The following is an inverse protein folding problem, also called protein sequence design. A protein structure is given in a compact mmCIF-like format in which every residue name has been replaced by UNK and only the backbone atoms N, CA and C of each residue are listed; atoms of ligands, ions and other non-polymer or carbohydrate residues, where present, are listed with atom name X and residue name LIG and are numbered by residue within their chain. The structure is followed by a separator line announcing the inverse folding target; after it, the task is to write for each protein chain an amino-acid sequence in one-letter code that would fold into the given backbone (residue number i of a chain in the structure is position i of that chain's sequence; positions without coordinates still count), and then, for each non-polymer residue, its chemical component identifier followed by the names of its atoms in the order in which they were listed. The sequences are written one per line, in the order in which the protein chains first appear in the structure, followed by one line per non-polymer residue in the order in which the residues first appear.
data_IF_474448707251
#
_entry.id   IF_474448707251
#
_cell.length_a   1.000
_cell.length_b   1.000
_cell.length_c   1.000
_cell.angle_alpha   90.00
_cell.angle_beta   90.00
_cell.angle_gamma   90.00
#
_symmetry.space_group_name_H-M   'P 1'
#
loop_
_entity.id
_entity.type
_entity.pdbx_description
1 polymer ?
#
# COMPACT_ATOMS: atom_id res chain seq x y z
N UNK A 1 -11.58 0.63 -10.90
CA UNK A 1 -12.32 0.09 -9.68
C UNK A 1 -12.12 -0.58 -8.78
N UNK A 2 -10.95 -0.12 -8.42
CA UNK A 2 -10.42 -1.47 -7.04
C UNK A 2 -11.56 -1.25 -6.40
N UNK A 3 -11.11 -3.09 -5.84
CA UNK A 3 -11.77 -3.43 -4.76
C UNK A 3 -11.10 -2.86 -3.19
N UNK A 4 -12.00 -1.98 -2.21
CA UNK A 4 -11.46 -1.49 -1.19
C UNK A 4 -11.29 -3.10 -0.64
N UNK A 5 -10.32 -3.30 0.10
CA UNK A 5 -9.80 -4.12 1.19
C UNK A 5 -9.98 -4.39 2.47
N UNK A 6 -11.02 -5.00 2.92
CA UNK A 6 -11.27 -4.85 4.02
C UNK A 6 -10.13 -5.05 5.13
N UNK A 7 -9.64 -3.87 6.20
CA UNK A 7 -9.08 -3.50 6.78
C UNK A 7 -8.24 -5.09 7.62
N UNK A 8 -9.10 -6.02 7.67
CA UNK A 8 -8.11 -7.10 8.66
C UNK A 8 -7.61 -8.25 7.06
N UNK A 9 -7.43 -7.76 5.92
CA UNK A 9 -6.82 -8.66 5.28
C UNK A 9 -5.63 -7.65 4.71
N UNK A 10 -5.65 -6.50 4.30
CA UNK A 10 -4.66 -5.16 4.77
C UNK A 10 -3.64 -5.80 6.07
N UNK A 11 -4.35 -5.99 7.14
CA UNK A 11 -3.56 -6.45 8.45
C UNK A 11 -2.59 -7.54 8.07
N UNK A 12 -2.92 -8.41 7.71
CA UNK A 12 -2.52 -10.31 7.07
C UNK A 12 -1.55 -9.98 6.11
N UNK A 13 -1.95 -8.85 4.79
CA UNK A 13 -1.16 -8.35 4.10
C UNK A 13 0.24 -7.91 4.66
N UNK A 14 0.16 -7.21 5.56
CA UNK A 14 1.46 -6.67 6.29
C UNK A 14 1.98 -7.07 6.96
N UNK A 15 1.65 -8.46 7.52
CA UNK A 15 2.44 -9.30 8.94
C UNK A 15 3.00 -10.43 8.11
N UNK A 16 1.56 -11.16 6.66
CA UNK A 16 2.65 -12.15 6.17
C UNK A 16 3.98 -11.35 5.11
N UNK A 17 3.87 -10.16 4.55
CA UNK A 17 4.69 -9.68 3.97
C UNK A 17 6.29 -9.81 5.18
N UNK A 18 5.87 -8.99 6.79
CA UNK A 18 6.60 -8.98 7.37
C UNK A 18 7.74 -10.34 7.46
N UNK A 19 6.88 -11.67 7.77
CA UNK A 19 7.16 -13.08 7.97
C UNK A 19 8.21 -13.11 6.97
N UNK A 20 7.55 -13.13 5.91
CA UNK A 20 8.68 -13.49 3.92
C UNK A 20 9.99 -12.68 4.48
N UNK A 21 10.14 -11.23 4.91
CA UNK A 21 11.21 -10.74 5.08
C UNK A 21 12.36 -11.11 6.05
N UNK A 22 11.73 -11.24 6.99
CA UNK A 22 11.92 -12.21 8.23
C UNK A 22 12.52 -13.54 8.01
N UNK A 23 12.22 -14.15 6.98
CA UNK A 23 12.58 -15.81 6.59
C UNK A 23 14.08 -15.50 5.47
N UNK A 24 13.91 -14.38 4.85
CA UNK A 24 14.81 -13.64 3.48
C UNK A 24 13.96 -14.37 2.17
N UNK A 25 12.78 -14.74 2.43
CA UNK A 25 12.23 -15.01 1.08
C UNK A 25 11.49 -13.67 0.17
N UNK A 26 12.12 -13.09 -0.09
CA UNK A 26 11.72 -11.67 -0.52
C UNK A 26 11.83 -11.68 -2.22
N UNK A 27 12.64 -13.05 -3.04
CA UNK A 27 12.50 -13.00 -4.48
C UNK A 27 11.52 -13.71 -4.83
N UNK A 28 10.52 -13.84 -3.66
CA UNK A 28 9.65 -14.85 -4.48
C UNK A 28 8.15 -14.47 -4.98
N UNK A 29 7.42 -14.38 -6.10
CA UNK A 29 5.65 -14.53 -6.21
C UNK A 29 4.66 -13.58 -5.05
N UNK A 30 5.17 -14.43 -4.02
CA UNK A 30 3.63 -13.88 -3.11
C UNK A 30 4.57 -12.65 -2.29
N UNK A 31 5.78 -11.62 -2.10
CA UNK A 31 6.35 -11.49 -1.78
C UNK A 31 6.06 -10.05 -2.65
N UNK A 32 5.89 -10.27 -3.56
CA UNK A 32 5.77 -9.21 -5.07
C UNK A 32 4.61 -8.40 -5.02
N UNK A 33 3.51 -9.50 -4.82
CA UNK A 33 2.23 -9.40 -4.77
C UNK A 33 1.71 -8.76 -3.68
N UNK A 34 2.25 -9.03 -2.56
CA UNK A 34 1.98 -8.20 -1.25
C UNK A 34 2.31 -7.27 -1.59
N UNK A 35 3.93 -6.79 -1.82
CA UNK A 35 4.54 -5.29 -1.87
C UNK A 35 3.60 -4.44 -2.94
N UNK A 36 3.39 -5.09 -3.80
CA UNK A 36 1.88 -4.23 -4.74
C UNK A 36 0.73 -3.95 -4.11
N UNK A 37 0.39 -4.82 -3.28
CA UNK A 37 -0.77 -5.16 -3.16
C UNK A 37 -1.04 -3.02 -1.48
N UNK A 38 0.23 -3.64 -0.86
CA UNK A 38 0.43 -2.61 0.18
C UNK A 38 1.22 -1.02 -0.37
N UNK A 39 1.57 -1.02 -1.35
CA UNK A 39 1.70 0.39 -2.17
C UNK A 39 0.44 0.84 -2.83
N UNK A 40 -0.21 0.16 -3.29
CA UNK A 40 -1.35 0.52 -3.96
C UNK A 40 -2.17 0.97 -2.95
N UNK A 41 -2.48 0.73 -1.83
CA UNK A 41 -3.13 1.19 -0.77
C UNK A 41 -2.37 2.27 0.01
N UNK A 42 -0.66 1.99 0.71
CA UNK A 42 -0.41 3.52 0.93
C UNK A 42 -0.78 4.79 -0.35
N UNK A 43 -0.67 4.31 -1.41
CA UNK A 43 -0.77 5.33 -2.54
C UNK A 43 -2.50 6.08 -2.45
N UNK A 44 -3.29 5.18 -2.37
CA UNK A 44 -4.67 5.56 -1.81
C UNK A 44 -5.03 6.41 -0.53
N UNK A 45 -4.68 5.88 0.71
CA UNK A 45 -4.34 6.39 1.63
C UNK A 45 -3.49 7.75 2.12
N UNK A 46 -2.83 7.91 1.43
CA UNK A 46 -1.63 9.15 1.16
C UNK A 46 -1.68 10.12 -0.21
N UNK A 47 -2.91 9.83 -0.91
CA UNK A 47 -2.82 10.00 -2.35
C UNK A 47 -2.53 11.73 -2.22
N UNK A 48 -1.42 11.59 -2.92
CA UNK A 48 -0.51 13.15 -3.32
C UNK A 48 -1.15 14.19 -4.20
N UNK A 49 -2.34 13.90 -4.87
CA UNK A 49 -3.68 15.02 -5.44
C UNK A 49 -3.77 16.06 -4.93
N UNK A 50 -4.23 15.20 -3.67
CA UNK A 50 -5.04 16.27 -2.91
C UNK A 50 -4.67 17.02 -1.87
N UNK A 51 -3.01 17.05 -1.36
CA UNK A 51 -2.37 18.06 -0.93
C UNK A 51 -1.27 19.04 -2.16
N UNK A 52 -1.40 19.08 -3.19
CA UNK A 52 -1.08 19.80 -3.78
C UNK A 52 -1.59 20.82 -4.64
N UNK A 53 -3.19 21.04 -4.09
CA UNK A 53 -3.88 22.04 -4.96
C UNK A 53 -4.76 22.90 -4.02
N UNK A 54 -4.09 22.69 -2.73
CA UNK A 54 -4.62 23.53 -1.84
C UNK A 54 -3.77 25.24 -1.76
N UNK A 55 -3.17 25.05 -3.12
CA UNK A 55 -2.21 26.44 -3.65
C UNK A 55 -3.41 27.23 -4.21
N UNK A 56 -4.45 27.28 -3.70
CA UNK A 56 -5.90 28.36 -4.51
C UNK A 56 -5.04 29.71 -4.02
N UNK A 57 -4.54 30.31 -5.42
CA UNK A 57 -4.79 31.87 -5.92
C UNK A 57 -4.77 32.55 -4.42
N UNK A 58 -3.71 32.61 -4.46
CA UNK A 58 -3.36 34.10 -3.45
C UNK A 58 -3.40 35.24 -4.32
N UNK A 59 -4.89 36.83 -4.10
CA UNK A 59 -5.29 37.07 -5.20
C UNK A 59 -3.77 38.30 -5.36
#
# INVERSE_FOLDING_TARGET
MYADIDASTEHQAVTRLFDLVRAGEVDNLEFSQLDSLVYARLLRTYDVDASATTEESIS
#
